data_IF_144697865296
#
_entry.id   IF_144697865296
#
_cell.length_a   1.000
_cell.length_b   1.000
_cell.length_c   1.000
_cell.angle_alpha   90.00
_cell.angle_beta   90.00
_cell.angle_gamma   90.00
#
_symmetry.space_group_name_H-M   'P 1'
#
loop_
_entity.id
_entity.type
_entity.pdbx_description
1 polymer ?
#
# COMPACT_ATOMS: atom_id res chain seq x y z
N UNK A 1 -14.25 -2.33 -14.83
CA UNK A 1 -13.35 -3.14 -13.33
C UNK A 1 -13.39 -1.94 -12.46
N UNK A 2 -14.53 -2.47 -11.25
CA UNK A 2 -14.21 -1.70 -10.31
C UNK A 2 -13.46 -1.71 -9.16
N UNK A 3 -11.93 -1.11 -8.22
CA UNK A 3 -11.43 -1.45 -7.84
C UNK A 3 -11.79 -0.81 -6.35
N UNK A 4 -11.30 -0.92 -5.34
CA UNK A 4 -11.62 -0.52 -3.94
C UNK A 4 -9.97 -0.74 -3.52
N UNK A 5 -9.37 0.13 -3.68
CA UNK A 5 -7.69 0.57 -2.71
C UNK A 5 -8.25 1.01 -1.37
N UNK A 6 -8.02 0.15 -0.20
CA UNK A 6 -8.41 -0.13 0.89
C UNK A 6 -6.95 0.60 1.93
N UNK A 7 -6.78 1.82 2.52
CA UNK A 7 -5.60 2.46 3.37
C UNK A 7 -5.81 1.89 4.79
N UNK A 8 -5.29 0.82 5.07
CA UNK A 8 -4.99 -0.15 6.30
C UNK A 8 -4.52 0.58 7.48
N UNK A 9 -3.45 1.69 6.69
CA UNK A 9 -2.08 2.40 7.15
C UNK A 9 -1.24 1.54 6.95
N UNK A 10 0.32 2.36 7.09
CA UNK A 10 0.93 2.24 7.43
C UNK A 10 2.05 2.43 8.21
N UNK A 11 3.36 1.77 9.20
CA UNK A 11 3.65 2.40 9.43
C UNK A 11 5.44 2.08 9.67
N UNK A 12 6.77 2.60 8.98
CA UNK A 12 7.47 1.95 8.75
C UNK A 12 8.67 2.83 8.56
N UNK A 13 9.98 2.46 9.13
CA UNK A 13 11.06 3.59 9.65
C UNK A 13 11.39 4.67 8.33
N UNK A 14 10.89 4.46 7.23
CA UNK A 14 11.16 5.56 5.78
C UNK A 14 9.48 5.96 5.57
N UNK A 15 8.26 5.54 6.07
CA UNK A 15 7.31 5.46 5.73
C UNK A 15 5.92 5.50 7.01
N UNK A 16 5.57 6.94 7.02
CA UNK A 16 4.11 6.96 7.86
C UNK A 16 3.00 7.34 6.98
N UNK A 17 2.26 6.29 6.96
CA UNK A 17 1.12 6.20 5.83
C UNK A 17 -0.53 6.66 7.13
N UNK A 18 -0.15 7.38 8.63
CA UNK A 18 -0.96 7.38 9.36
C UNK A 18 -1.49 8.91 9.66
N UNK A 19 -3.01 8.99 9.79
CA UNK A 19 -3.73 10.11 9.77
C UNK A 19 -3.06 11.25 10.54
N UNK A 20 -2.42 12.45 10.21
CA UNK A 20 -3.09 12.96 8.97
C UNK A 20 -1.97 12.88 7.33
N UNK A 21 -1.23 11.40 7.69
CA UNK A 21 -0.18 11.80 6.49
C UNK A 21 -1.00 10.47 5.81
N UNK A 22 -0.22 10.37 4.15
CA UNK A 22 -0.85 9.49 3.40
C UNK A 22 0.21 8.94 2.91
N UNK A 23 0.69 8.00 2.58
CA UNK A 23 1.58 6.76 2.13
C UNK A 23 1.31 6.75 0.57
N UNK A 24 2.69 6.84 0.39
CA UNK A 24 2.63 6.65 -1.35
C UNK A 24 2.50 5.87 -1.80
N UNK A 25 1.63 4.46 -1.29
CA UNK A 25 1.66 3.55 -1.88
C UNK A 25 -0.20 3.64 -2.25
N UNK A 26 -0.85 4.08 -1.91
CA UNK A 26 -2.24 4.36 -2.78
C UNK A 26 -2.33 5.04 -4.12
N UNK A 27 -1.34 5.99 -3.91
CA UNK A 27 -1.35 6.60 -5.42
C UNK A 27 -0.71 5.85 -6.57
N UNK A 28 0.63 5.39 -6.46
CA UNK A 28 1.23 4.12 -6.61
C UNK A 28 0.12 3.27 -7.32
N UNK A 29 -0.43 2.50 -6.90
CA UNK A 29 -1.49 1.70 -6.73
C UNK A 29 -2.46 2.23 -8.04
N UNK A 30 -3.10 3.20 -7.64
CA UNK A 30 -3.50 3.74 -8.63
C UNK A 30 -3.37 4.11 -10.02
N UNK A 31 -2.12 4.68 -10.14
CA UNK A 31 -1.10 4.99 -10.71
C UNK A 31 -0.69 3.74 -11.97
N UNK A 32 -0.90 2.93 -11.29
CA UNK A 32 -0.79 1.41 -11.87
C UNK A 32 -1.82 1.30 -12.37
N UNK A 33 -3.17 1.10 -11.97
CA UNK A 33 -4.09 0.93 -12.43
C UNK A 33 -4.66 2.21 -13.95
N UNK A 34 -4.18 2.88 -13.70
CA UNK A 34 -4.67 4.38 -14.71
C UNK A 34 -3.75 3.47 -15.99
N UNK A 35 -2.36 3.34 -15.85
CA UNK A 35 -1.59 2.78 -17.05
C UNK A 35 -2.42 1.40 -17.69
N UNK A 36 -2.95 0.56 -16.77
CA UNK A 36 -3.64 -0.20 -17.27
C UNK A 36 -4.68 -0.27 -17.83
N UNK A 37 -5.31 1.10 -18.03
CA UNK A 37 -6.52 1.43 -18.84
C UNK A 37 -7.65 1.45 -17.93
N UNK A 38 -7.71 1.01 -16.35
CA UNK A 38 -8.73 1.43 -15.38
C UNK A 38 -9.01 3.05 -15.37
N UNK A 39 -10.26 2.94 -15.45
CA UNK A 39 -10.73 4.31 -15.48
C UNK A 39 -10.77 5.08 -14.20
N UNK A 40 -11.04 6.50 -14.01
CA UNK A 40 -10.36 7.17 -12.15
C UNK A 40 -11.37 6.74 -11.74
N UNK A 41 -12.94 7.04 -12.70
CA UNK A 41 -14.64 6.70 -11.93
C UNK A 41 -14.09 5.01 -11.56
N UNK A 42 -13.86 4.41 -11.60
CA UNK A 42 -13.67 2.63 -11.51
C UNK A 42 -12.75 2.82 -10.43
N UNK A 43 -11.86 3.73 -10.03
CA UNK A 43 -10.59 3.75 -8.55
C UNK A 43 -11.36 4.24 -7.03
N UNK A 44 -11.98 3.30 -6.26
CA UNK A 44 -12.08 4.07 -5.48
C UNK A 44 -11.06 4.33 -4.27
N UNK A 45 -10.93 5.04 -3.44
CA UNK A 45 -9.80 4.67 -2.37
C UNK A 45 -11.03 4.98 -1.41
N UNK A 46 -10.91 4.18 0.35
CA UNK A 46 -11.10 4.38 1.60
C UNK A 46 -10.00 4.03 2.52
N UNK A 47 -9.92 4.93 3.73
CA UNK A 47 -9.29 4.54 4.86
C UNK A 47 -10.29 2.99 4.99
N UNK A 48 -9.23 2.34 6.02
CA UNK A 48 -10.22 1.53 7.31
C UNK A 48 -10.96 2.14 8.17
N UNK A 49 -10.98 3.43 8.11
CA UNK A 49 -11.27 4.13 9.44
C UNK A 49 -12.94 4.13 8.52
N UNK A 50 -13.10 5.00 6.99
CA UNK A 50 -14.32 5.21 6.32
C UNK A 50 -14.84 4.00 6.48
N UNK A 51 -14.54 2.66 6.28
CA UNK A 51 -14.78 0.92 6.38
C UNK A 51 -15.83 1.03 7.37
N UNK A 52 -14.62 0.85 8.71
CA UNK A 52 -15.12 0.62 9.79
C UNK A 52 -16.95 1.48 10.72
N UNK A 53 -17.21 3.08 10.08
CA UNK A 53 -17.93 3.72 10.18
C UNK A 53 -18.88 3.35 9.59
N UNK A 54 -18.68 3.17 7.93
CA UNK A 54 -19.91 2.73 7.13
C UNK A 54 -20.02 1.73 6.85
N UNK A 55 -21.21 1.12 7.03
CA UNK A 55 -21.83 -0.59 6.92
C UNK A 55 -22.42 -0.16 5.81
N UNK A 56 -21.68 0.21 4.54
CA UNK A 56 -22.08 0.17 3.00
C UNK A 56 -21.89 -0.88 2.52
N UNK A 57 -22.76 -2.06 1.80
CA UNK A 57 -22.09 -3.24 0.78
C UNK A 57 -20.69 -2.79 0.47
N UNK A 58 -19.76 -3.23 0.29
CA UNK A 58 -18.38 -2.81 -0.20
C UNK A 58 -18.81 -4.37 -1.52
N UNK A 59 -18.93 -3.78 -2.73
CA UNK A 59 -18.99 -4.54 -3.77
C UNK A 59 -18.11 -4.26 -5.57
N UNK A 60 -16.60 -4.63 -5.44
CA UNK A 60 -15.65 -4.51 -6.22
C UNK A 60 -15.41 -5.70 -7.11
N UNK A 61 -14.83 -5.90 -8.01
CA UNK A 61 -14.08 -6.62 -8.86
C UNK A 61 -12.79 -7.15 -7.98
N UNK A 62 -11.93 -6.03 -7.45
CA UNK A 62 -10.66 -6.26 -6.99
C UNK A 62 -10.33 -5.07 -5.62
N UNK A 63 -10.10 -5.90 -4.96
CA UNK A 63 -9.72 -5.19 -3.65
C UNK A 63 -8.00 -4.77 -3.36
N UNK A 64 -7.84 -4.10 -3.04
CA UNK A 64 -6.13 -3.47 -2.87
C UNK A 64 -5.96 -3.19 -1.17
N UNK A 65 -5.54 -4.37 -0.81
CA UNK A 65 -5.59 -3.58 1.24
C UNK A 65 -3.76 -3.04 1.15
N UNK A 66 -3.98 -2.17 1.79
CA UNK A 66 -2.15 -1.56 1.75
C UNK A 66 -2.29 -1.88 3.44
N UNK A 67 -1.40 -2.58 4.28
CA UNK A 67 -1.39 -3.06 5.58
C UNK A 67 0.40 -2.99 5.94
N UNK A 68 0.39 -2.84 7.36
CA UNK A 68 1.81 -3.69 8.01
C UNK A 68 2.40 -2.25 8.41
N UNK A 69 2.89 -2.61 9.65
CA UNK A 69 3.30 -1.91 10.71
C UNK A 69 4.48 -2.22 11.56
N UNK A 70 5.77 -2.16 11.31
CA UNK A 70 7.14 -2.49 11.75
C UNK A 70 7.56 -1.71 12.49
N UNK A 71 7.44 -0.83 13.12
CA UNK A 71 7.29 0.34 14.27
C UNK A 71 6.53 0.53 14.83
N UNK A 72 6.87 -0.20 16.72
CA UNK A 72 5.41 -0.65 17.86
C UNK A 72 5.45 1.45 17.43
N UNK A 73 3.91 1.66 17.57
CA UNK A 73 3.32 3.22 17.50
C UNK A 73 1.88 3.92 18.21
N UNK A 74 1.58 4.10 19.00
CA UNK A 74 0.19 4.59 19.25
C UNK A 74 0.28 6.01 18.90
N UNK A 75 -1.47 5.58 17.93
CA UNK A 75 -1.81 7.04 17.04
C UNK A 75 -3.29 7.20 17.51
N UNK A 76 -3.04 8.58 17.67
CA UNK A 76 -3.50 9.26 18.47
C UNK A 76 -5.44 9.68 17.69
N UNK A 77 -5.11 9.31 15.87
CA UNK A 77 -6.69 9.72 15.47
C UNK A 77 -7.17 8.93 14.89
N UNK A 78 -6.54 7.62 14.51
CA UNK A 78 -6.40 6.32 14.25
C UNK A 78 -5.93 4.90 14.32
N UNK A 79 -6.81 4.27 13.72
CA UNK A 79 -5.75 2.79 14.45
C UNK A 79 -5.36 1.95 12.99
N UNK A 80 -4.61 1.56 12.79
CA UNK A 80 -4.50 0.28 11.84
C UNK A 80 -5.15 -0.42 11.63
N UNK A 81 -5.52 -1.12 10.09
CA UNK A 81 -6.50 -2.19 9.98
C UNK A 81 -5.70 -3.41 11.02
N UNK A 82 -7.09 -4.62 11.24
CA UNK A 82 -6.65 -5.49 12.32
C UNK A 82 -6.55 -6.88 11.56
N UNK A 83 -6.22 -8.27 12.58
CA UNK A 83 -6.03 -8.95 11.70
C UNK A 83 -7.55 -9.80 11.44
N UNK A 84 -8.26 -9.16 12.66
CA UNK A 84 -9.85 -9.46 12.26
C UNK A 84 -10.39 -8.66 11.61
N UNK A 85 -10.08 -7.67 11.09
CA UNK A 85 -11.05 -7.05 9.73
C UNK A 85 -10.27 -7.15 8.36
N UNK A 86 -9.40 -7.82 8.41
CA UNK A 86 -8.14 -9.08 7.31
C UNK A 86 -8.99 -9.81 6.87
N UNK A 87 -9.74 -10.60 7.98
CA UNK A 87 -9.98 -11.79 8.22
C UNK A 87 -11.75 -11.31 7.60
N UNK A 88 -11.94 -10.51 7.95
CA UNK A 88 -13.78 -10.02 7.46
C UNK A 88 -13.89 -9.38 6.00
N UNK A 89 -12.77 -8.59 5.56
CA UNK A 89 -12.46 -8.60 4.07
C UNK A 89 -12.41 -9.92 3.21
N UNK A 90 -11.52 -10.69 3.70
CA UNK A 90 -11.45 -12.34 2.67
C UNK A 90 -12.49 -12.71 2.54
N UNK A 91 -13.93 -12.54 3.08
CA UNK A 91 -15.22 -12.84 2.82
C UNK A 91 -15.82 -12.63 1.80
N UNK A 92 -15.20 -11.13 0.97
CA UNK A 92 -15.47 -10.11 -0.08
C UNK A 92 -15.89 -11.14 -1.10
N UNK A 93 -16.88 -10.97 -1.79
CA UNK A 93 -16.37 -11.58 -3.20
C UNK A 93 -15.71 -9.96 -3.94
N UNK A 94 -14.72 -10.96 -4.88
CA UNK A 94 -13.88 -10.31 -5.99
C UNK A 94 -12.65 -10.71 -5.56
N UNK A 95 -11.93 -10.25 -6.23
CA UNK A 95 -10.28 -10.61 -5.95
C UNK A 95 -9.81 -9.52 -4.51
N UNK A 96 -9.34 -10.12 -3.96
CA UNK A 96 -8.56 -9.51 -2.76
C UNK A 96 -6.87 -9.67 -2.64
N UNK A 97 -5.64 -8.83 -2.83
CA UNK A 97 -4.94 -8.72 -2.98
C UNK A 97 -4.35 -7.56 -1.74
N UNK A 98 -3.30 -8.40 -0.67
CA UNK A 98 -2.67 -7.38 0.42
C UNK A 98 -1.55 -7.30 0.40
N UNK A 99 -0.72 -6.42 0.70
CA UNK A 99 0.96 -6.00 0.39
C UNK A 99 0.85 -4.89 1.27
N UNK A 100 2.26 -3.96 1.26
CA UNK A 100 2.82 -3.18 2.19
C UNK A 100 4.14 -4.06 2.95
N UNK A 101 4.22 -3.46 3.57
CA UNK A 101 5.02 -3.86 5.14
C UNK A 101 4.91 -5.15 5.86
N UNK A 102 3.30 -5.76 5.73
CA UNK A 102 2.85 -6.61 6.44
C UNK A 102 3.55 -8.32 5.89
N UNK A 103 3.91 -7.92 4.22
CA UNK A 103 4.78 -9.01 3.87
C UNK A 103 6.22 -9.12 4.53
N UNK A 104 6.91 -8.64 5.09
CA UNK A 104 7.86 -8.59 6.35
C UNK A 104 7.21 -9.84 7.45
N UNK A 105 6.22 -9.80 7.96
CA UNK A 105 5.32 -10.47 8.93
C UNK A 105 4.27 -9.69 9.73
N UNK A 106 3.51 -10.45 10.53
CA UNK A 106 2.91 -9.82 11.08
C UNK A 106 2.27 -10.52 12.54
N UNK A 107 2.98 -9.32 13.71
CA UNK A 107 3.08 -9.06 15.13
C UNK A 107 2.14 -8.60 15.79
N UNK A 108 1.40 -8.60 16.82
CA UNK A 108 0.43 -8.06 17.64
C UNK A 108 1.46 -7.17 18.55
N UNK A 109 2.61 -6.80 18.65
CA UNK A 109 2.60 -5.56 19.30
C UNK A 109 4.69 -5.65 18.83
N UNK A 110 5.01 -4.50 18.81
CA UNK A 110 6.22 -4.35 18.18
C UNK A 110 6.85 -5.05 19.32
N UNK A 111 8.75 -5.70 18.45
CA UNK A 111 9.43 -6.66 19.15
C UNK A 111 9.13 -8.03 19.53
N UNK A 112 8.07 -8.65 19.05
CA UNK A 112 7.31 -9.67 19.40
C UNK A 112 7.85 -10.65 17.86
N UNK A 113 7.99 -11.85 17.40
CA UNK A 113 8.20 -12.54 16.62
C UNK A 113 7.23 -12.57 15.41
N UNK A 114 7.43 -11.60 13.93
CA UNK A 114 6.54 -11.39 13.03
C UNK A 114 5.90 -13.00 12.51
N UNK A 115 5.02 -13.57 12.58
CA UNK A 115 4.48 -14.47 11.91
C UNK A 115 4.45 -14.24 10.32
N UNK A 116 4.97 -15.21 9.39
CA UNK A 116 4.33 -15.38 8.01
C UNK A 116 2.63 -14.88 8.03
N UNK A 117 2.15 -13.97 7.28
CA UNK A 117 0.99 -13.72 7.05
C UNK A 117 0.42 -14.58 5.80
N UNK A 118 -0.84 -15.45 6.99
CA UNK A 118 -1.58 -16.27 5.53
C UNK A 118 -3.28 -15.72 6.32
N UNK A 119 -3.88 -15.66 5.02
CA UNK A 119 -5.55 -15.53 5.21
C UNK A 119 -6.13 -15.90 4.04
N UNK A 120 -6.76 -17.39 4.42
CA UNK A 120 -7.18 -18.00 3.39
C UNK A 120 -8.22 -16.87 2.41
N UNK A 121 -7.91 -17.12 0.84
CA UNK A 121 -8.88 -15.88 -0.07
C UNK A 121 -8.11 -14.58 -0.32
N UNK A 122 -7.24 -14.32 0.62
CA UNK A 122 -6.42 -12.81 0.40
C UNK A 122 -5.11 -13.62 -0.06
N UNK A 123 -4.80 -13.01 -1.12
CA UNK A 123 -2.82 -13.13 -1.92
C UNK A 123 -2.35 -12.03 -1.58
N UNK A 124 -1.36 -12.69 -1.22
CA UNK A 124 0.20 -11.80 -0.13
C UNK A 124 0.69 -11.65 -1.19
N UNK A 125 1.05 -10.12 -1.57
CA UNK A 125 2.17 -9.62 -2.45
C UNK A 125 3.24 -9.75 -1.80
N UNK A 126 4.46 -10.67 -1.96
CA UNK A 126 5.34 -11.02 -1.56
C UNK A 126 6.63 -9.54 -1.39
N UNK A 127 6.24 -9.05 -2.50
CA UNK A 127 7.18 -7.46 -2.45
C UNK A 127 6.29 -6.42 -2.27
N UNK A 128 6.74 -5.93 -3.62
CA UNK A 128 5.97 -4.47 -3.98
C UNK A 128 4.74 -4.74 -4.82
N UNK A 129 3.60 -3.91 -3.92
CA UNK A 129 1.77 -4.29 -4.02
C UNK A 129 1.68 -3.64 -5.26
N UNK A 130 1.81 -2.45 -5.94
CA UNK A 130 2.20 -1.38 -6.55
C UNK A 130 2.42 -1.95 -8.06
N UNK A 131 3.74 -3.12 -8.17
CA UNK A 131 4.06 -3.53 -9.29
C UNK A 131 3.73 -4.99 -9.49
N UNK A 132 3.17 -5.56 -8.45
CA UNK A 132 2.09 -6.75 -8.08
C UNK A 132 0.70 -6.37 -9.04
N UNK A 133 0.40 -5.47 -8.56
CA UNK A 133 -0.99 -5.02 -9.27
C UNK A 133 -0.89 -4.81 -10.72
N UNK A 134 -0.08 -3.91 -10.75
CA UNK A 134 0.21 -3.42 -12.26
C UNK A 134 0.02 -4.96 -13.15
N UNK A 135 1.30 -5.78 -12.61
CA UNK A 135 1.50 -7.36 -13.52
C UNK A 135 -0.33 -7.65 -13.32
N UNK A 136 -0.77 -7.56 -12.41
CA UNK A 136 -1.99 -8.67 -12.34
C UNK A 136 -3.34 -8.08 -13.12
N UNK A 137 -3.22 -7.30 -14.06
CA UNK A 137 -3.89 -6.84 -14.68
C UNK A 137 -3.82 -7.74 -15.84
N UNK A 138 -2.46 -8.06 -16.17
CA UNK A 138 -2.58 -9.05 -17.21
C UNK A 138 -3.01 -10.35 -16.98
N UNK A 139 -3.33 -10.64 -15.92
CA UNK A 139 -3.70 -12.03 -15.33
C UNK A 139 -5.09 -12.20 -14.78
N UNK A 140 -5.73 -13.55 -15.13
CA UNK A 140 -6.88 -13.58 -14.25
C UNK A 140 -6.82 -14.23 -13.08
N UNK A 141 -5.70 -15.00 -12.63
CA UNK A 141 -5.37 -15.91 -11.30
C UNK A 141 -4.09 -14.66 -10.39
N UNK A 142 -4.65 -14.06 -9.63
CA UNK A 142 -3.51 -13.72 -8.77
C UNK A 142 -2.01 -14.86 -8.43
N UNK A 143 -2.32 -16.40 -8.54
CA UNK A 143 -1.35 -17.46 -8.15
C UNK A 143 -0.13 -17.32 -9.44
N UNK A 144 -0.79 -17.13 -10.34
CA UNK A 144 -0.02 -16.88 -12.11
C UNK A 144 0.90 -15.56 -12.00
N UNK A 145 0.66 -14.60 -10.96
CA UNK A 145 1.63 -13.55 -11.07
C UNK A 145 2.60 -13.19 -10.41
N UNK A 146 4.34 -12.93 -11.01
CA UNK A 146 5.81 -12.82 -10.37
C UNK A 146 5.57 -11.57 -9.50
N UNK A 147 5.80 -12.05 -8.11
CA UNK A 147 6.26 -11.28 -7.44
C UNK A 147 7.46 -10.78 -7.61
N UNK A 148 7.50 -9.15 -8.06
CA UNK A 148 8.96 -8.28 -8.37
C UNK A 148 8.86 -7.40 -7.56
N UNK A 149 9.99 -6.60 -7.55
CA UNK A 149 10.48 -5.02 -7.21
C UNK A 149 9.89 -3.95 -8.30
N UNK A 150 9.00 -3.31 -7.65
CA UNK A 150 8.87 -1.73 -9.14
C UNK A 150 10.35 -0.84 -9.46
N UNK A 151 10.18 -0.35 -9.88
CA UNK A 151 10.98 -0.32 -10.55
C UNK A 151 10.98 1.38 -10.60
N UNK A 152 11.90 2.66 -10.18
CA UNK A 152 11.78 4.15 -10.51
C UNK A 152 11.30 4.70 -11.52
N UNK A 153 11.90 4.21 -12.83
CA UNK A 153 11.22 4.75 -14.13
C UNK A 153 9.16 4.13 -13.35
N UNK A 154 8.93 3.12 -13.23
CA UNK A 154 7.51 2.85 -13.17
C UNK A 154 6.94 3.84 -11.72
N UNK A 155 7.32 4.20 -10.83
CA UNK A 155 7.07 5.04 -10.04
C UNK A 155 6.65 6.65 -10.41
N UNK A 156 7.88 6.92 -11.40
CA UNK A 156 7.60 8.24 -11.68
C UNK A 156 6.69 8.27 -13.35
N UNK A 157 6.10 7.14 -13.31
CA UNK A 157 4.61 7.27 -14.30
C UNK A 157 3.61 7.44 -13.10
N UNK A 158 3.60 6.67 -12.41
CA UNK A 158 2.59 6.18 -11.63
C UNK A 158 2.21 7.50 -10.28
N UNK A 159 2.85 7.93 -9.89
CA UNK A 159 2.95 8.84 -9.32
C UNK A 159 2.02 10.06 -9.44
N UNK A 160 2.25 10.66 -10.49
CA UNK A 160 2.21 11.70 -11.19
C UNK A 160 0.28 11.25 -11.65
N UNK A 161 0.16 10.38 -12.24
CA UNK A 161 -1.05 9.68 -12.49
C UNK A 161 -2.17 9.38 -11.51
N UNK A 162 -1.66 9.02 -10.12
CA UNK A 162 -2.48 8.35 -9.25
C UNK A 162 -2.98 9.71 -8.48
N UNK A 163 -2.34 10.42 -8.35
CA UNK A 163 -2.74 11.88 -7.64
C UNK A 163 -4.15 11.87 -6.85
N UNK A 164 -4.80 12.02 -8.49
CA UNK A 164 -6.70 12.33 -8.04
C UNK A 164 -6.82 11.31 -7.10
N UNK A 165 -6.53 10.25 -6.34
CA UNK A 165 -6.99 9.76 -5.34
C UNK A 165 -6.90 10.59 -3.98
N UNK A 166 -5.94 11.36 -4.12
CA UNK A 166 -6.00 12.23 -2.58
C UNK A 166 -7.10 12.93 -2.58
N UNK A 167 -7.80 13.17 -3.24
CA UNK A 167 -8.88 13.76 -3.12
C UNK A 167 -10.38 13.32 -2.63
N UNK A 168 -10.03 11.78 -2.56
CA UNK A 168 -10.99 11.08 -1.98
C UNK A 168 -10.54 10.69 -0.51
N UNK A 169 -9.38 11.20 -0.36
CA UNK A 169 -9.26 10.77 1.33
C UNK A 169 -9.93 11.71 2.30
N UNK A 170 -10.54 11.56 3.63
CA UNK A 170 -10.97 11.84 4.41
C UNK A 170 -10.70 13.36 5.26
N UNK A 171 -9.47 13.56 5.06
CA UNK A 171 -8.56 14.89 5.65
C UNK A 171 -8.26 15.63 4.13
N UNK A 172 -8.72 15.34 2.97
CA UNK A 172 -8.56 16.33 2.06
C UNK A 172 -9.60 17.86 2.53
N UNK A 173 -8.91 18.84 1.87
CA UNK A 173 -7.85 19.29 1.19
C UNK A 173 -6.57 19.64 2.23
N UNK A 174 -6.50 18.81 3.46
CA UNK A 174 -5.70 19.32 4.43
C UNK A 174 -4.85 17.81 4.97
N UNK A 175 -4.88 17.00 3.56
CA UNK A 175 -3.94 15.54 3.82
C UNK A 175 -2.84 16.20 3.59
N UNK A 176 -1.65 15.36 4.50
CA UNK A 176 -0.38 15.52 4.48
C UNK A 176 0.56 14.16 3.55
N UNK A 177 0.89 14.09 2.53
CA UNK A 177 1.34 13.26 1.48
C UNK A 177 2.35 13.14 1.73
N UNK A 178 3.28 11.71 2.06
CA UNK A 178 4.59 11.31 2.25
C UNK A 178 5.02 10.97 0.63
N UNK A 179 5.89 11.73 0.39
CA UNK A 179 6.93 11.32 -0.68
C UNK A 179 7.86 10.70 -0.86
N UNK A 180 8.26 9.20 -1.78
CA UNK A 180 9.32 8.54 -1.42
C UNK A 180 10.57 9.09 -2.26
N UNK A 181 11.86 9.44 -2.02
CA UNK A 181 12.49 9.95 -2.69
C UNK A 181 13.61 9.04 -3.54
N UNK A 182 13.67 8.08 -2.64
CA UNK A 182 14.77 6.96 -2.86
C UNK A 182 14.12 5.66 -2.16
N UNK A 183 14.81 4.53 -2.37
CA UNK A 183 14.68 3.01 -1.15
C UNK A 183 16.20 2.44 -0.89
N UNK A 184 16.54 1.42 0.09
CA UNK A 184 17.37 1.13 0.27
C UNK A 184 18.39 1.65 1.16
N UNK A 185 19.42 1.81 1.85
CA UNK A 185 20.37 1.95 2.95
C UNK A 185 21.54 1.94 2.85
N UNK A 186 22.13 3.68 2.39
CA UNK A 186 23.50 3.76 2.37
C UNK A 186 24.29 3.29 3.43
N UNK A 187 24.03 2.94 4.02
CA UNK A 187 24.79 2.67 5.35
C UNK A 187 25.18 0.95 5.15
N UNK A 188 26.80 0.91 5.82
CA UNK A 188 27.47 -0.58 6.20
C UNK A 188 26.61 -0.95 7.11
N UNK A 189 26.69 -0.40 8.61
CA UNK A 189 25.57 -0.79 9.64
C UNK A 189 24.31 0.02 9.67
N UNK A 190 23.31 -1.27 10.18
CA UNK A 190 22.09 -1.37 9.72
C UNK A 190 21.37 -0.16 11.17
N UNK A 191 20.14 -0.13 10.97
CA UNK A 191 19.73 0.21 12.49
C UNK A 191 18.90 -0.74 12.83
N UNK A 192 18.93 -1.38 13.73
CA UNK A 192 17.54 -2.21 14.37
C UNK A 192 16.58 -2.62 13.97
N UNK A 193 15.79 -1.86 13.41
CA UNK A 193 14.52 -1.49 13.55
C UNK A 193 14.35 -1.26 11.99
N UNK A 194 15.11 -1.72 10.83
CA UNK A 194 15.04 -0.70 9.84
C UNK A 194 14.70 -1.41 8.80
N UNK A 195 13.45 -1.27 7.85
CA UNK A 195 13.57 -2.30 6.47
C UNK A 195 14.17 -2.21 5.16
N UNK A 196 15.09 -1.19 5.34
CA UNK A 196 15.76 -0.35 4.31
C UNK A 196 16.35 -1.36 3.65
N UNK A 197 17.32 -1.80 4.63
CA UNK A 197 18.61 -2.90 3.95
C UNK A 197 17.91 -4.19 3.15
N UNK A 198 16.56 -4.04 3.42
CA UNK A 198 16.32 -5.27 2.23
C UNK A 198 15.78 -5.08 1.07
N UNK A 199 15.84 -4.19 0.67
CA UNK A 199 15.89 -2.94 -0.65
C UNK A 199 16.91 -2.55 -1.00
N UNK A 200 18.31 -3.29 -0.68
CA UNK A 200 19.70 -3.43 -1.27
C UNK A 200 20.10 -1.88 -0.51
N UNK A 201 20.70 -1.39 -2.20
CA UNK A 201 21.83 -0.37 -2.01
C UNK A 201 20.81 0.51 -2.09
N UNK A 202 20.99 1.75 -1.81
CA UNK A 202 20.37 3.04 -2.65
C UNK A 202 19.87 2.96 -4.22
N UNK A 203 18.49 3.32 -4.20
CA UNK A 203 18.13 3.82 -5.50
C UNK A 203 17.12 4.94 -5.73
N UNK A 204 17.67 5.84 -6.25
CA UNK A 204 17.26 7.51 -6.11
C UNK A 204 16.41 7.94 -7.06
N UNK A 205 15.26 8.27 -6.61
CA UNK A 205 14.32 8.50 -7.95
C UNK A 205 14.93 10.28 -8.29
N UNK A 206 14.64 10.12 -9.64
CA UNK A 206 15.09 11.31 -10.92
C UNK A 206 14.13 12.23 -10.16
N UNK A 207 15.16 13.91 -10.20
CA UNK A 207 14.24 14.42 -9.32
C UNK A 207 12.99 15.25 -10.08
N UNK A 208 13.00 15.12 -11.43
CA UNK A 208 12.08 15.65 -12.58
C UNK A 208 10.35 14.81 -11.57
N UNK A 209 10.89 13.71 -11.81
CA UNK A 209 9.84 12.61 -11.29
C UNK A 209 9.24 13.05 -9.47
N UNK A 210 10.11 13.44 -9.11
CA UNK A 210 9.55 13.66 -7.54
C UNK A 210 8.84 15.12 -7.75
N UNK A 211 9.35 15.45 -8.58
CA UNK A 211 8.87 17.43 -8.77
C UNK A 211 7.60 17.74 -9.44
N UNK A 212 7.16 16.56 -10.41
CA UNK A 212 6.07 16.74 -10.96
C UNK A 212 4.71 15.40 -10.25
N UNK A 213 5.73 15.10 -9.57
CA UNK A 213 4.49 14.57 -8.29
C UNK A 213 3.45 15.68 -7.46
N UNK A 214 4.69 16.53 -6.86
CA UNK A 214 4.52 17.84 -6.29
C UNK A 214 3.17 18.60 -6.79
#
# INVERSE_FOLDING_TARGET
>A
MRVLIIDGYVDEPACLGVPPYMAPYPRYIAGALIEKGVQKEDIIYRTIDRIRTRREPLRFDLYIIIAGMTVPGKYLRASPITLKEINELSHLEGTKIIGGPIRLGFGEEGGSSAKEFSVPGITLAKKDIEAFVYDLMDHKDPASVQHRMRTNSEIGRWAESGTFIITQHPDYPFVLCELETYRGCPRHSHCYFCTEPFYGKPDFREVNDVVREV
#
